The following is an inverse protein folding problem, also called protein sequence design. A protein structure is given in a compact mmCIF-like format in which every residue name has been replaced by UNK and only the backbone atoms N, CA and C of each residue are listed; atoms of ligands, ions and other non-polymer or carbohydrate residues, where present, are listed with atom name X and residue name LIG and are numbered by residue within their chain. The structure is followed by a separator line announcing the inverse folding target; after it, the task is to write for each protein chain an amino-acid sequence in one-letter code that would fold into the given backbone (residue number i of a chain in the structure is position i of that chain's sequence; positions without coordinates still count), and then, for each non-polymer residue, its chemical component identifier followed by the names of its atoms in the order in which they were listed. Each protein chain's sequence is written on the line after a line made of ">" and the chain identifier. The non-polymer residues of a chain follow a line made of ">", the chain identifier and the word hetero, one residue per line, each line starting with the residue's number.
data_IF_244294267542
#
_entry.id   IF_244294267542
#
_cell.length_a   1.000
_cell.length_b   1.000
_cell.length_c   1.000
_cell.angle_alpha   90.00
_cell.angle_beta   90.00
_cell.angle_gamma   90.00
#
_symmetry.space_group_name_H-M   'P 1'
#
loop_
_entity.id
_entity.type
_entity.pdbx_description
1 polymer ?
#
# COMPACT_ATOMS: atom_id res chain seq x y z
N UNK A 1 -29.79 20.88 -18.07
CA UNK A 1 -28.56 20.45 -18.14
C UNK A 1 -27.50 19.94 -17.32
N UNK A 2 -28.39 18.75 -17.05
CA UNK A 2 -27.22 17.65 -15.92
C UNK A 2 -26.90 16.39 -17.11
N UNK A 3 -27.06 16.15 -18.08
CA UNK A 3 -27.23 14.69 -19.07
C UNK A 3 -25.94 15.15 -20.10
N UNK A 4 -25.34 16.03 -20.12
CA UNK A 4 -23.94 16.27 -20.47
C UNK A 4 -22.58 16.13 -19.53
N UNK A 5 -23.00 15.94 -18.42
CA UNK A 5 -22.11 15.38 -17.20
C UNK A 5 -21.06 14.61 -17.37
N UNK A 6 -21.74 13.68 -17.23
CA UNK A 6 -21.57 12.21 -17.57
C UNK A 6 -20.52 11.49 -18.73
N UNK A 7 -20.35 11.62 -20.23
CA UNK A 7 -19.37 11.79 -21.05
C UNK A 7 -17.77 12.45 -20.54
N UNK A 8 -18.40 13.84 -20.00
CA UNK A 8 -16.84 14.49 -19.28
C UNK A 8 -16.54 13.84 -18.63
N UNK A 9 -17.15 13.21 -17.49
CA UNK A 9 -16.62 12.72 -16.80
C UNK A 9 -15.76 11.56 -16.69
N UNK A 10 -16.11 10.69 -17.77
CA UNK A 10 -15.38 9.57 -18.48
C UNK A 10 -14.50 10.41 -18.95
N UNK A 11 -14.55 11.21 -19.87
CA UNK A 11 -13.02 11.82 -20.30
C UNK A 11 -12.28 12.15 -19.65
N UNK A 12 -12.70 12.65 -18.16
CA UNK A 12 -11.60 13.19 -17.20
C UNK A 12 -10.68 11.84 -16.49
N UNK A 13 -11.71 11.08 -16.12
CA UNK A 13 -11.39 9.70 -15.79
C UNK A 13 -10.09 9.33 -16.87
N UNK A 14 -10.39 9.30 -18.09
CA UNK A 14 -9.61 8.59 -19.12
C UNK A 14 -8.39 9.59 -18.88
N UNK A 15 -8.43 10.64 -18.89
CA UNK A 15 -7.24 11.78 -18.99
C UNK A 15 -6.54 11.22 -17.59
N UNK A 16 -6.97 11.30 -16.71
CA UNK A 16 -6.34 10.42 -15.01
C UNK A 16 -5.30 9.35 -15.33
N UNK A 17 -5.88 8.37 -15.86
CA UNK A 17 -5.45 7.36 -16.13
C UNK A 17 -4.03 7.55 -17.35
N UNK A 18 -4.79 8.27 -18.45
CA UNK A 18 -3.26 8.18 -19.43
C UNK A 18 -2.07 9.12 -18.54
N UNK A 19 -2.98 10.45 -17.72
CA UNK A 19 -0.96 10.85 -16.98
C UNK A 19 -0.30 9.64 -16.09
N UNK A 20 -1.55 9.08 -15.43
CA UNK A 20 -1.03 8.08 -14.05
C UNK A 20 -0.14 6.97 -15.39
N UNK A 21 -0.18 6.66 -16.25
CA UNK A 21 0.33 5.94 -17.34
C UNK A 21 1.57 6.13 -17.76
N UNK A 22 1.80 8.10 -18.15
CA UNK A 22 3.16 8.58 -18.23
C UNK A 22 4.05 8.64 -17.19
N UNK A 23 3.32 8.55 -16.07
CA UNK A 23 4.24 8.93 -14.66
C UNK A 23 4.86 7.69 -15.10
N UNK A 24 3.94 6.30 -14.51
CA UNK A 24 4.76 4.83 -14.44
C UNK A 24 5.94 4.60 -15.27
N UNK A 25 6.28 5.03 -16.48
CA UNK A 25 6.94 4.46 -17.59
C UNK A 25 6.65 3.51 -18.47
N UNK A 26 7.25 3.27 -19.54
CA UNK A 26 6.64 2.25 -20.97
C UNK A 26 6.31 0.77 -20.50
N UNK A 27 7.91 0.34 -20.04
CA UNK A 27 8.58 -0.82 -20.00
C UNK A 27 8.02 -1.36 -18.85
N UNK A 28 6.72 -0.38 -17.60
CA UNK A 28 6.38 -1.12 -15.99
C UNK A 28 4.35 -1.25 -16.68
N UNK A 29 3.94 -0.49 -17.61
CA UNK A 29 2.89 -0.54 -18.32
C UNK A 29 2.54 -2.02 -19.29
N UNK A 30 3.81 -2.44 -19.30
CA UNK A 30 4.19 -4.01 -20.26
C UNK A 30 4.22 -4.73 -19.14
N UNK A 31 5.07 -5.00 -18.32
CA UNK A 31 4.98 -5.97 -17.21
C UNK A 31 3.91 -5.98 -16.60
N UNK A 32 2.83 -5.28 -16.13
CA UNK A 32 1.56 -4.89 -15.32
C UNK A 32 0.72 -5.53 -16.14
N UNK A 33 0.55 -5.21 -17.10
CA UNK A 33 -0.14 -5.83 -18.23
C UNK A 33 0.16 -7.15 -19.05
N UNK A 34 1.03 -7.27 -18.82
CA UNK A 34 1.82 -8.71 -19.60
C UNK A 34 2.11 -9.74 -18.63
N UNK A 35 2.24 -9.44 -17.68
CA UNK A 35 2.39 -10.32 -16.44
C UNK A 35 1.21 -10.41 -15.40
N UNK A 36 1.86 -9.31 -14.47
CA UNK A 36 0.51 -9.02 -13.09
C UNK A 36 -0.91 -9.61 -13.53
N UNK A 37 -1.51 -8.19 -14.54
CA UNK A 37 -2.71 -8.76 -14.78
C UNK A 37 -3.06 -10.14 -15.67
N UNK A 38 -2.20 -11.13 -16.31
CA UNK A 38 -2.93 -11.93 -16.59
C UNK A 38 -2.26 -13.34 -15.79
N UNK A 39 -1.37 -13.10 -14.86
CA UNK A 39 -1.03 -14.03 -13.37
C UNK A 39 -2.45 -14.19 -12.63
N UNK A 40 -2.73 -12.53 -12.42
CA UNK A 40 -3.99 -12.25 -11.38
C UNK A 40 -5.27 -13.07 -11.82
N UNK A 41 -5.22 -12.73 -13.07
CA UNK A 41 -6.62 -13.11 -14.20
C UNK A 41 -6.45 -14.87 -13.88
N UNK A 42 -5.91 -15.89 -14.53
CA UNK A 42 -6.06 -17.08 -14.28
C UNK A 42 -5.48 -17.54 -12.97
N UNK A 43 -5.09 -16.55 -11.75
CA UNK A 43 -5.52 -17.42 -10.39
C UNK A 43 -6.70 -17.07 -9.84
N UNK A 44 -7.18 -16.46 -10.35
CA UNK A 44 -8.90 -15.57 -9.82
C UNK A 44 -9.27 -16.71 -10.38
N UNK A 45 -9.23 -16.97 -11.82
CA UNK A 45 -10.47 -18.12 -12.66
C UNK A 45 -10.22 -19.52 -12.41
N UNK A 46 -8.95 -19.53 -11.70
CA UNK A 46 -8.96 -21.49 -11.34
C UNK A 46 -9.43 -21.44 -9.82
N UNK A 47 -9.34 -20.65 -9.07
CA UNK A 47 -9.48 -20.66 -7.86
C UNK A 47 -10.69 -20.37 -7.22
N UNK A 48 -12.10 -19.56 -8.67
CA UNK A 48 -13.40 -19.56 -8.24
C UNK A 48 -14.33 -20.18 -8.64
N UNK A 49 -14.26 -21.06 -8.99
CA UNK A 49 -14.74 -22.59 -9.16
C UNK A 49 -15.05 -23.62 -8.14
N UNK A 50 -14.28 -22.99 -6.93
CA UNK A 50 -14.45 -24.06 -5.64
C UNK A 50 -14.71 -23.22 -4.34
N UNK A 51 -15.90 -23.62 -3.79
CA UNK A 51 -15.82 -23.46 -2.46
C UNK A 51 -14.90 -23.68 -1.27
N UNK A 52 -14.35 -23.54 -0.73
CA UNK A 52 -14.57 -21.95 0.21
C UNK A 52 -14.34 -20.65 -0.25
N UNK A 53 -13.15 -20.88 -1.73
CA UNK A 53 -12.43 -19.75 -1.99
C UNK A 53 -12.97 -18.49 -2.62
N UNK A 54 -14.15 -18.98 -3.50
CA UNK A 54 -15.10 -18.03 -3.63
C UNK A 54 -15.36 -16.62 -2.47
N UNK A 55 -16.08 -17.08 -1.65
CA UNK A 55 -16.36 -16.43 -0.34
C UNK A 55 -14.71 -15.16 0.13
N UNK A 56 -13.83 -16.13 -0.01
CA UNK A 56 -12.53 -15.30 0.49
C UNK A 56 -12.18 -14.42 -0.54
N UNK A 57 -12.67 -14.61 -1.95
CA UNK A 57 -12.01 -13.48 -2.79
C UNK A 57 -13.14 -11.96 -3.08
N UNK A 58 -14.03 -12.51 -3.19
CA UNK A 58 -15.47 -11.61 -2.74
C UNK A 58 -15.37 -10.76 -0.90
N UNK A 59 -14.67 -11.34 -0.33
CA UNK A 59 -14.29 -10.33 0.85
C UNK A 59 -13.43 -9.85 0.69
N UNK A 60 -12.44 -9.88 -0.03
CA UNK A 60 -11.10 -9.44 0.24
C UNK A 60 -11.22 -7.70 -0.32
N UNK A 61 -11.77 -8.52 -1.78
CA UNK A 61 -12.39 -7.62 -2.89
C UNK A 61 -13.49 -6.00 -1.98
N UNK A 62 -14.19 -6.72 -1.34
CA UNK A 62 -15.68 -5.80 -0.92
C UNK A 62 -14.72 -4.90 -0.10
N UNK A 63 -14.03 -5.08 0.81
CA UNK A 63 -13.05 -4.65 1.71
C UNK A 63 -12.12 -3.76 1.10
N UNK A 64 -11.29 -4.14 -0.11
CA UNK A 64 -10.48 -3.26 -1.09
C UNK A 64 -11.52 -1.99 -1.47
N UNK A 65 -12.98 -2.41 -1.87
CA UNK A 65 -13.62 -1.45 -2.60
C UNK A 65 -13.92 -0.45 -1.34
N UNK A 66 -14.46 -0.95 -0.30
CA UNK A 66 -14.51 -0.02 1.22
C UNK A 66 -13.47 0.37 1.32
N UNK A 67 -12.09 0.46 1.32
CA UNK A 67 -11.23 1.39 1.66
C UNK A 67 -10.75 2.42 0.50
N UNK A 68 -11.22 1.78 -0.74
CA UNK A 68 -11.00 3.23 -1.68
C UNK A 68 -11.94 3.89 -1.76
N UNK A 69 -13.23 3.48 -1.34
CA UNK A 69 -14.66 4.37 -0.95
C UNK A 69 -14.39 5.60 -0.16
N UNK A 70 -13.43 4.97 1.09
CA UNK A 70 -13.83 5.90 2.49
C UNK A 70 -12.01 7.01 1.72
N UNK A 71 -11.83 7.02 1.28
CA UNK A 71 -10.48 7.41 0.68
C UNK A 71 -10.69 8.59 -0.43
N UNK A 72 -11.99 8.26 -1.17
CA UNK A 72 -12.71 9.29 -2.40
C UNK A 72 -12.46 11.05 -1.70
N UNK A 73 -11.68 11.49 -2.64
CA UNK A 73 -11.20 13.07 -2.43
C UNK A 73 -12.11 13.39 -3.35
N UNK A 74 -12.91 13.50 -4.37
CA UNK A 74 -13.66 13.75 -5.72
C UNK A 74 -15.38 13.75 -4.50
N UNK A 75 -15.61 12.90 -3.57
CA UNK A 75 -16.77 12.72 -2.87
C UNK A 75 -17.42 14.40 -3.12
N UNK A 76 -16.90 15.57 -2.60
CA UNK A 76 -17.74 16.73 -2.57
C UNK A 76 -17.85 17.44 -3.50
N UNK A 77 -16.81 17.27 -4.95
CA UNK A 77 -17.39 17.39 -6.18
C UNK A 77 -18.49 16.75 -6.81
N UNK A 78 -18.42 15.82 -6.78
CA UNK A 78 -19.33 14.58 -7.75
C UNK A 78 -20.68 14.77 -6.86
N UNK A 79 -20.50 15.03 -5.22
CA UNK A 79 -22.04 15.42 -5.07
C UNK A 79 -22.73 16.07 -4.81
N UNK A 80 -21.84 17.48 -5.71
CA UNK A 80 -22.33 18.71 -6.02
C UNK A 80 -22.37 19.03 -7.28
N UNK A 81 -22.01 18.18 -8.24
CA UNK A 81 -21.88 17.93 -9.97
C UNK A 81 -23.24 17.37 -10.31
N UNK A 82 -23.25 15.78 -10.03
CA UNK A 82 -24.06 14.67 -10.32
C UNK A 82 -25.27 14.76 -9.31
N UNK A 83 -26.78 14.50 -9.63
CA UNK A 83 -27.81 14.69 -9.15
C UNK A 83 -28.04 13.24 -8.51
N UNK A 84 -27.18 12.42 -8.67
CA UNK A 84 -27.49 10.84 -8.37
C UNK A 84 -25.60 10.18 -7.99
N UNK A 85 -25.24 10.51 -7.23
CA UNK A 85 -23.73 10.24 -7.19
C UNK A 85 -23.45 8.68 -6.72
N UNK A 86 -24.59 7.82 -6.07
CA UNK A 86 -24.68 6.55 -5.25
C UNK A 86 -24.61 5.98 -6.32
N UNK A 87 -25.65 6.00 -7.59
CA UNK A 87 -25.49 5.36 -9.07
C UNK A 87 -24.15 5.10 -9.75
N UNK A 88 -23.79 6.21 -9.89
CA UNK A 88 -22.01 7.06 -10.15
C UNK A 88 -21.43 5.71 -9.97
N UNK A 89 -20.66 5.87 -8.37
CA UNK A 89 -20.05 5.06 -6.99
C UNK A 89 -20.35 3.38 -7.53
N UNK A 90 -21.35 3.00 -7.98
CA UNK A 90 -21.71 1.98 -7.91
C UNK A 90 -21.99 1.28 -9.60
N UNK A 91 -21.88 2.10 -10.42
CA UNK A 91 -21.02 1.80 -12.15
C UNK A 91 -19.71 1.87 -12.07
N UNK A 92 -19.09 2.77 -11.37
CA UNK A 92 -17.96 2.49 -11.34
C UNK A 92 -17.27 1.30 -10.58
N UNK A 93 -18.09 0.38 -9.33
CA UNK A 93 -17.20 -0.63 -8.88
C UNK A 93 -17.24 -1.62 -9.95
N UNK A 94 -19.11 -1.88 -10.21
CA UNK A 94 -19.47 -3.05 -10.80
C UNK A 94 -17.91 -3.20 -12.78
N UNK A 95 -18.00 -1.59 -13.03
CA UNK A 95 -16.79 -1.62 -13.90
C UNK A 95 -15.40 -1.80 -13.09
N UNK A 96 -15.07 -1.65 -12.80
CA UNK A 96 -13.70 -2.66 -11.99
C UNK A 96 -14.06 -3.97 -11.49
N UNK A 97 -14.92 -4.31 -10.93
CA UNK A 97 -14.70 -5.81 -10.48
C UNK A 97 -15.91 -6.62 -11.35
N UNK A 98 -15.53 -6.19 -13.24
CA UNK A 98 -16.43 -6.36 -14.34
C UNK A 98 -15.86 -7.83 -14.05
N UNK A 99 -14.39 -8.26 -14.21
CA UNK A 99 -13.58 -9.35 -14.20
C UNK A 99 -14.51 -10.44 -13.33
N UNK A 100 -14.51 -9.74 -11.78
CA UNK A 100 -14.83 -10.95 -11.07
C UNK A 100 -16.42 -11.51 -10.82
N UNK A 101 -17.01 -10.60 -11.57
CA UNK A 101 -18.53 -10.77 -11.98
C UNK A 101 -18.45 -11.99 -13.04
N UNK A 102 -17.66 -11.56 -14.18
CA UNK A 102 -17.50 -12.60 -15.11
C UNK A 102 -17.52 -13.79 -14.91
N UNK A 103 -16.19 -13.96 -13.62
CA UNK A 103 -15.70 -15.30 -13.53
C UNK A 103 -16.71 -16.09 -12.34
N UNK A 104 -17.53 -15.50 -11.99
CA UNK A 104 -18.65 -16.01 -11.22
C UNK A 104 -20.16 -16.23 -11.92
N UNK A 105 -20.21 -15.11 -13.21
CA UNK A 105 -21.21 -15.97 -13.75
C UNK A 105 -20.45 -17.24 -14.65
N UNK A 106 -19.34 -17.52 -14.65
CA UNK A 106 -19.13 -18.33 -15.82
C UNK A 106 -18.57 -19.94 -14.99
N UNK A 107 -18.87 -19.83 -13.79
CA UNK A 107 -18.58 -20.83 -12.81
C UNK A 107 -19.87 -21.09 -12.09
N UNK A 108 -21.26 -20.43 -12.53
CA UNK A 108 -22.09 -20.70 -12.51
C UNK A 108 -22.74 -20.19 -11.01
N UNK A 109 -22.30 -19.59 -10.22
CA UNK A 109 -21.81 -19.42 -9.06
C UNK A 109 -23.01 -18.10 -8.65
N UNK A 110 -24.09 -18.09 -8.60
CA UNK A 110 -25.32 -17.26 -8.57
C UNK A 110 -25.12 -16.60 -6.89
N UNK A 111 -25.35 -17.32 -5.97
CA UNK A 111 -25.80 -16.93 -4.88
C UNK A 111 -24.05 -16.06 -4.55
N UNK A 112 -22.81 -16.44 -4.54
CA UNK A 112 -22.11 -15.43 -4.11
C UNK A 112 -21.86 -14.37 -5.26
N UNK A 113 -22.15 -14.02 -6.52
CA UNK A 113 -22.55 -12.95 -7.44
C UNK A 113 -23.93 -12.02 -6.54
N UNK A 114 -24.97 -12.68 -6.26
CA UNK A 114 -26.05 -11.96 -5.58
C UNK A 114 -25.56 -11.00 -4.48
N UNK A 115 -24.45 -11.74 -3.77
CA UNK A 115 -24.36 -10.95 -2.50
C UNK A 115 -22.86 -9.98 -2.98
N UNK A 116 -22.49 -10.08 -3.72
CA UNK A 116 -21.47 -9.51 -3.95
C UNK A 116 -21.61 -8.06 -4.60
N UNK A 117 -22.90 -8.02 -5.53
CA UNK A 117 -23.45 -6.96 -6.06
C UNK A 117 -24.33 -6.19 -4.93
N UNK A 118 -25.31 -6.80 -3.99
CA UNK A 118 -25.27 -6.12 -3.02
C UNK A 118 -24.30 -5.33 -1.78
N UNK A 119 -23.39 -6.18 -1.81
CA UNK A 119 -22.08 -5.49 -0.93
C UNK A 119 -21.90 -4.33 -1.71
N UNK A 120 -21.50 -4.53 -2.72
CA UNK A 120 -20.76 -3.07 -3.74
C UNK A 120 -22.30 -2.24 -3.84
N UNK A 121 -23.52 -2.28 -3.94
CA UNK A 121 -24.61 -0.97 -4.09
C UNK A 121 -24.20 -1.17 -1.84
N UNK A 122 -24.84 -1.75 -0.80
CA UNK A 122 -24.20 -1.38 0.35
C UNK A 122 -23.23 -0.40 0.30
N UNK A 123 -21.65 -0.45 -0.63
CA UNK A 123 -20.36 0.68 -0.41
C UNK A 123 -20.78 1.75 -0.78
N UNK A 124 -21.39 1.40 -2.06
CA UNK A 124 -22.00 2.75 -2.98
C UNK A 124 -22.67 4.09 -2.59
N UNK A 125 -23.89 3.44 -1.27
CA UNK A 125 -25.05 4.71 -0.71
C UNK A 125 -24.72 4.39 0.43
N UNK A 126 -23.15 4.39 1.19
CA UNK A 126 -22.56 5.03 2.55
C UNK A 126 -21.68 5.85 1.98
N UNK A 127 -22.25 7.34 2.95
CA UNK A 127 -21.43 8.41 2.22
C UNK A 127 -19.87 7.66 2.93
N UNK A 128 -18.82 8.07 1.69
CA UNK A 128 -17.54 7.87 2.48
C UNK A 128 -17.16 9.10 3.40
N UNK A 129 -16.38 8.65 4.81
CA UNK A 129 -16.08 9.38 5.97
C UNK A 129 -14.88 10.38 5.58
N UNK A 130 -15.37 11.32 5.61
CA UNK A 130 -14.69 12.48 5.84
C UNK A 130 -13.69 12.38 6.63
N UNK A 131 -12.15 12.68 5.86
CA UNK A 131 -10.71 12.16 6.33
C UNK A 131 -11.07 13.19 8.03
N UNK A 132 -12.11 13.28 8.81
CA UNK A 132 -12.35 13.30 10.07
C UNK A 132 -10.60 13.18 10.96
N UNK A 133 -10.25 14.50 10.99
CA UNK A 133 -8.24 14.03 11.29
C UNK A 133 -8.14 13.63 12.66
N UNK A 134 -8.43 12.68 13.04
CA UNK A 134 -8.38 11.62 14.49
C UNK A 134 -6.98 12.24 14.64
N UNK A 135 -7.32 12.78 15.90
CA UNK A 135 -6.40 13.99 16.52
C UNK A 135 -5.69 12.88 17.37
N UNK A 136 -5.83 12.45 18.53
CA UNK A 136 -5.84 11.29 19.07
C UNK A 136 -6.15 10.19 19.32
N UNK A 137 -5.43 8.86 19.32
CA UNK A 137 -5.84 7.40 19.54
C UNK A 137 -4.76 7.31 20.58
N UNK A 138 -5.41 6.36 21.29
CA UNK A 138 -4.35 5.80 22.37
C UNK A 138 -3.46 4.53 21.93
N UNK A 139 -3.10 4.37 20.61
CA UNK A 139 -2.44 3.85 19.87
C UNK A 139 -0.96 4.67 19.39
N UNK A 140 -1.46 5.89 19.53
CA UNK A 140 -0.20 6.60 19.32
C UNK A 140 0.74 6.96 20.24
N UNK A 141 0.39 6.86 21.15
CA UNK A 141 1.13 6.74 23.01
C UNK A 141 2.63 6.08 22.97
N UNK A 142 2.30 4.69 22.23
CA UNK A 142 3.86 4.33 22.43
C UNK A 142 5.00 4.56 21.42
N UNK A 143 4.08 5.37 19.99
CA UNK A 143 5.58 5.95 19.38
C UNK A 143 5.96 7.18 19.61
N UNK A 144 7.17 7.62 19.76
CA UNK A 144 7.76 8.64 20.52
C UNK A 144 7.84 9.39 19.18
N UNK A 145 7.80 10.78 19.90
CA UNK A 145 7.52 12.24 19.12
C UNK A 145 8.72 12.45 17.52
N UNK A 146 10.13 11.75 18.16
CA UNK A 146 10.55 12.12 16.77
C UNK A 146 10.53 10.90 15.54
N UNK A 147 9.53 9.96 15.73
CA UNK A 147 9.40 9.23 15.09
C UNK A 147 7.92 9.85 14.15
N UNK A 148 8.20 10.94 13.81
CA UNK A 148 6.95 11.67 13.12
C UNK A 148 6.23 10.80 12.32
N UNK A 149 7.02 10.39 11.69
CA UNK A 149 6.39 9.63 10.34
C UNK A 149 5.71 8.50 10.19
N UNK A 150 6.10 7.94 11.23
CA UNK A 150 5.22 6.53 11.40
C UNK A 150 4.11 6.93 12.24
N UNK A 151 3.66 8.38 13.27
CA UNK A 151 2.66 8.78 13.67
C UNK A 151 1.43 8.88 12.84
N UNK A 152 2.10 9.88 11.65
CA UNK A 152 1.29 10.64 10.53
C UNK A 152 0.71 8.99 10.02
N UNK A 153 1.35 8.35 9.41
CA UNK A 153 1.20 7.50 8.55
C UNK A 153 0.08 6.26 9.23
N UNK A 154 0.18 6.22 10.23
CA UNK A 154 -0.98 5.52 11.39
C UNK A 154 -1.80 6.28 11.14
N UNK A 155 -2.17 7.57 11.55
CA UNK A 155 -3.37 8.14 11.74
C UNK A 155 -3.94 8.66 10.46
N UNK A 156 -3.57 8.61 9.09
CA UNK A 156 -4.17 7.93 7.98
C UNK A 156 -4.52 7.23 7.65
N UNK A 157 -4.11 6.03 8.26
CA UNK A 157 -4.55 4.41 7.88
C UNK A 157 -4.72 3.18 8.75
N UNK A 158 -5.16 3.94 9.99
CA UNK A 158 -5.23 3.40 11.27
C UNK A 158 -6.24 1.84 10.93
N UNK A 159 -7.08 1.89 10.24
CA UNK A 159 -8.51 0.82 9.67
C UNK A 159 -7.49 -0.35 8.69
N UNK A 160 -6.88 0.29 7.63
CA UNK A 160 -5.87 -0.65 6.88
C UNK A 160 -4.83 -1.60 8.00
N UNK A 161 -4.10 -0.59 8.58
CA UNK A 161 -2.78 -1.53 9.60
C UNK A 161 -3.50 -2.33 10.22
N UNK A 162 -4.95 -2.18 10.90
CA UNK A 162 -5.63 -3.01 12.11
C UNK A 162 -6.12 -4.13 11.03
N UNK A 163 -6.37 -4.01 9.97
CA UNK A 163 -7.18 -4.85 8.95
C UNK A 163 -5.80 -5.94 8.96
N UNK A 164 -4.70 -5.20 8.33
CA UNK A 164 -3.54 -6.22 7.88
C UNK A 164 -3.54 -6.54 9.40
N UNK A 165 -3.09 -6.37 10.38
CA UNK A 165 -2.63 -7.17 11.64
C UNK A 165 -3.58 -8.19 11.76
N UNK A 166 -5.20 -7.93 11.26
CA UNK A 166 -5.81 -8.89 12.04
C UNK A 166 -5.68 -9.94 11.23
N UNK A 167 -5.61 -9.77 9.96
CA UNK A 167 -5.40 -11.17 8.77
C UNK A 167 -4.53 -11.65 8.59
N UNK A 168 -3.03 -11.02 9.19
CA UNK A 168 -1.95 -11.69 9.74
C UNK A 168 -2.21 -12.75 10.62
N UNK A 169 -2.76 -12.38 11.93
CA UNK A 169 -3.18 -13.12 13.19
C UNK A 169 -4.48 -14.58 12.35
N UNK A 170 -5.14 -14.13 11.47
CA UNK A 170 -5.62 -15.24 10.52
C UNK A 170 -5.14 -16.43 9.75
N UNK A 171 -3.19 -15.76 9.77
CA UNK A 171 -2.46 -16.81 9.49
C UNK A 171 -2.12 -17.67 10.20
N UNK A 172 -2.98 -18.26 11.61
CA UNK A 172 -3.01 -18.86 12.19
C UNK A 172 -3.18 -20.38 11.61
N UNK A 173 -4.71 -20.11 10.75
CA UNK A 173 -5.10 -21.00 10.12
C UNK A 173 -4.89 -20.96 8.78
N UNK A 174 -4.28 -20.42 8.03
CA UNK A 174 -4.28 -19.83 6.62
C UNK A 174 -3.17 -19.45 6.61
N UNK A 175 -1.95 -19.67 6.03
CA UNK A 175 -0.43 -19.36 6.05
C UNK A 175 -0.97 -18.11 4.73
N UNK A 176 -0.95 -18.81 3.80
CA UNK A 176 -1.42 -18.18 2.58
C UNK A 176 -1.97 -16.25 2.57
N UNK A 177 -2.66 -16.61 3.95
CA UNK A 177 -4.16 -14.96 4.00
C UNK A 177 -2.31 -14.39 4.67
N UNK A 178 -1.69 -14.65 5.70
CA UNK A 178 -1.12 -14.38 6.73
C UNK A 178 0.50 -13.77 5.54
N UNK A 179 0.57 -14.19 4.51
CA UNK A 179 2.00 -13.72 4.13
C UNK A 179 1.28 -12.35 2.82
N UNK A 180 0.24 -12.60 2.56
CA UNK A 180 -0.53 -11.22 1.47
C UNK A 180 -0.91 -10.16 2.44
N UNK A 181 -1.15 -10.36 3.78
CA UNK A 181 -1.68 -9.39 4.70
C UNK A 181 -0.45 -8.82 5.16
N UNK A 182 0.97 -9.26 5.48
CA UNK A 182 1.92 -8.91 5.64
C UNK A 182 3.01 -8.34 4.27
N UNK A 183 2.49 -8.82 3.50
CA UNK A 183 3.37 -7.82 2.24
C UNK A 183 2.39 -6.70 2.09
N UNK A 184 0.99 -6.69 2.23
CA UNK A 184 0.19 -5.37 1.74
C UNK A 184 0.60 -4.51 3.02
N UNK A 185 1.21 -4.97 4.45
CA UNK A 185 1.59 -3.93 5.75
C UNK A 185 2.74 -3.77 5.23
N UNK A 186 3.46 -4.29 4.86
CA UNK A 186 4.66 -3.98 4.35
C UNK A 186 4.51 -2.52 3.27
N UNK A 187 3.89 -2.42 2.74
CA UNK A 187 3.84 -1.62 1.50
C UNK A 187 3.28 -0.27 1.68
N UNK A 188 1.91 -1.16 3.23
CA UNK A 188 1.34 0.30 3.45
C UNK A 188 2.75 0.89 4.59
N UNK A 189 3.26 0.75 5.33
CA UNK A 189 4.11 1.25 5.83
C UNK A 189 5.41 1.76 5.60
N UNK A 190 5.81 1.21 4.29
CA UNK A 190 7.03 1.87 3.11
C UNK A 190 6.11 3.66 2.67
N UNK A 191 4.27 3.48 2.77
CA UNK A 191 3.99 4.54 2.20
C UNK A 191 4.41 5.89 3.06
N UNK A 192 4.07 5.86 4.50
CA UNK A 192 4.52 6.83 5.44
C UNK A 192 5.88 7.46 5.05
N UNK A 193 7.31 6.84 4.32
CA UNK A 193 8.23 8.13 4.10
C UNK A 193 8.57 8.26 2.72
N UNK A 194 7.38 8.34 1.60
CA UNK A 194 7.40 8.70 0.19
C UNK A 194 7.66 10.50 0.33
N UNK A 195 7.11 10.98 1.39
CA UNK A 195 7.39 12.42 1.58
C UNK A 195 8.94 12.70 2.35
N UNK A 196 9.41 13.86 1.39
CA UNK A 196 10.03 14.50 2.33
C UNK A 196 10.04 15.45 3.07
N UNK A 197 10.82 15.79 4.22
CA UNK A 197 10.82 16.60 5.46
C UNK A 197 11.33 17.88 5.03
N UNK A 198 10.98 19.09 5.55
CA UNK A 198 11.09 20.10 5.53
C UNK A 198 12.35 20.20 6.35
N UNK A 199 13.63 21.42 5.34
CA UNK A 199 15.21 21.28 5.62
C UNK A 199 15.29 21.66 7.31
N UNK A 200 13.91 22.64 7.90
CA UNK A 200 13.79 23.13 9.39
C UNK A 200 14.04 22.08 10.15
N UNK A 201 13.54 20.67 9.72
CA UNK A 201 13.32 19.35 10.59
C UNK A 201 14.47 18.63 10.68
N UNK A 202 15.22 18.15 9.75
CA UNK A 202 16.15 18.17 9.36
C UNK A 202 17.61 19.08 10.58
N UNK A 203 17.55 19.93 10.31
CA UNK A 203 18.49 21.30 11.05
C UNK A 203 18.40 21.24 12.43
N UNK A 204 17.25 21.17 13.45
CA UNK A 204 16.20 21.28 14.07
C UNK A 204 16.98 19.56 15.07
N UNK A 205 17.48 18.71 14.50
CA UNK A 205 18.31 17.67 14.82
C UNK A 205 19.48 18.07 15.56
N UNK A 206 20.48 19.23 14.68
CA UNK A 206 21.51 19.44 15.29
C UNK A 206 22.61 18.11 15.30
N UNK A 207 22.15 17.17 15.02
CA UNK A 207 23.63 15.91 14.46
C UNK A 207 23.89 16.05 13.35
N UNK A 208 25.18 14.88 13.57
CA UNK A 208 25.72 14.94 11.86
C UNK A 208 25.33 13.96 11.16
N UNK A 209 25.18 13.57 9.94
CA UNK A 209 24.43 13.18 8.81
C UNK A 209 24.67 11.78 9.51
N UNK A 210 25.64 11.38 9.75
CA UNK A 210 25.78 9.53 10.11
C UNK A 210 25.02 9.24 11.04
N UNK A 211 24.94 10.26 12.27
CA UNK A 211 24.45 10.20 13.96
C UNK A 211 22.47 10.30 13.43
N UNK A 212 22.40 10.96 12.41
CA UNK A 212 21.40 11.29 12.56
C UNK A 212 20.59 9.97 11.39
N UNK A 213 21.03 9.22 10.36
CA UNK A 213 20.39 8.25 9.42
C UNK A 213 20.58 7.08 10.44
N UNK A 214 21.78 6.73 11.09
CA UNK A 214 22.06 5.49 11.69
C UNK A 214 20.67 5.70 13.25
N UNK A 215 20.25 6.83 13.93
CA UNK A 215 19.45 6.78 15.02
C UNK A 215 18.25 6.59 14.15
N UNK A 216 18.17 7.12 13.08
CA UNK A 216 16.50 6.55 12.01
C UNK A 216 16.06 5.52 11.34
N UNK A 217 17.40 4.83 10.94
CA UNK A 217 17.27 3.52 10.64
C UNK A 217 16.89 2.77 11.87
N UNK A 218 17.65 2.79 12.66
CA UNK A 218 17.56 2.12 13.83
C UNK A 218 16.46 2.00 14.75
N UNK A 219 15.51 3.32 15.25
CA UNK A 219 14.48 3.41 15.69
C UNK A 219 13.41 2.87 14.62
N UNK A 220 13.53 3.19 13.43
CA UNK A 220 11.97 2.98 12.22
C UNK A 220 12.52 1.96 11.93
N UNK A 221 13.07 0.60 11.96
CA UNK A 221 13.05 -0.36 11.54
C UNK A 221 13.21 -1.12 12.54
N UNK A 222 13.29 -1.40 13.99
CA UNK A 222 12.95 -1.57 15.26
C UNK A 222 11.47 -1.76 15.39
N UNK A 223 11.11 -0.25 15.24
CA UNK A 223 9.70 -0.25 14.95
C UNK A 223 8.79 -0.94 13.68
N UNK A 224 9.34 -0.75 12.96
CA UNK A 224 8.83 -2.07 11.53
C UNK A 224 9.00 -3.58 11.89
N UNK A 225 10.14 -3.70 12.37
CA UNK A 225 10.42 -5.34 13.14
C UNK A 225 9.45 -5.74 14.07
N UNK A 226 9.17 -5.52 15.34
CA UNK A 226 8.41 -5.19 16.32
C UNK A 226 6.70 -5.42 15.80
N UNK A 227 6.40 -4.46 14.95
CA UNK A 227 4.70 -4.43 14.21
C UNK A 227 4.70 -5.70 13.26
N UNK A 228 5.90 -6.74 13.05
CA UNK A 228 5.97 -7.82 12.09
C UNK A 228 6.25 -8.80 13.06
N UNK A 229 6.61 -9.06 14.24
CA UNK A 229 6.79 -10.45 15.06
C UNK A 229 5.65 -11.53 14.81
N UNK A 230 4.11 -10.96 15.12
CA UNK A 230 3.09 -11.06 15.30
C UNK A 230 3.10 -12.58 13.76
N UNK A 231 3.51 -12.09 12.92
CA UNK A 231 3.46 -12.70 11.30
C UNK A 231 4.81 -14.51 11.48
N UNK A 232 6.27 -13.75 12.42
CA UNK A 232 7.20 -14.30 13.01
C UNK A 232 6.46 -15.78 13.64
N UNK A 233 5.88 -15.41 14.23
CA UNK A 233 4.88 -16.09 15.17
C UNK A 233 4.20 -17.19 14.53
N UNK A 234 3.89 -17.28 13.57
CA UNK A 234 3.24 -17.72 12.86
C UNK A 234 4.06 -19.39 12.24
N UNK A 235 5.64 -19.19 12.11
CA UNK A 235 6.47 -19.67 11.44
C UNK A 235 6.25 -20.95 12.50
N UNK A 236 6.28 -20.78 14.01
CA UNK A 236 6.11 -22.28 15.16
C UNK A 236 4.97 -22.62 14.48
N UNK A 237 3.96 -22.34 14.36
CA UNK A 237 2.43 -23.06 13.91
C UNK A 237 2.49 -23.83 12.91
N UNK A 238 2.95 -23.23 11.68
CA UNK A 238 3.38 -23.63 10.16
C UNK A 238 4.98 -23.96 9.77
N UNK A 239 5.19 -24.50 11.03
CA UNK A 239 6.39 -24.95 10.93
C UNK A 239 7.57 -25.51 9.05
N UNK A 240 6.58 -26.51 8.05
CA UNK A 240 6.85 -26.81 7.37
C UNK A 240 7.41 -25.13 6.37
N UNK A 241 6.79 -23.78 6.27
CA UNK A 241 6.63 -22.95 6.66
C UNK A 241 7.87 -21.70 6.68
N UNK A 242 8.53 -22.81 7.64
CA UNK A 242 9.58 -21.64 8.86
C UNK A 242 10.34 -20.54 8.08
N UNK A 243 11.46 -21.36 7.13
CA UNK A 243 11.96 -20.86 6.05
C UNK A 243 11.71 -19.66 5.50
N UNK A 244 10.60 -19.74 4.51
CA UNK A 244 9.90 -18.86 4.03
C UNK A 244 9.19 -17.59 5.04
N UNK A 245 8.69 -17.94 5.87
CA UNK A 245 8.18 -16.67 6.86
C UNK A 245 9.58 -16.07 7.09
N UNK A 246 10.75 -16.43 7.80
CA UNK A 246 11.56 -15.90 7.61
C UNK A 246 12.39 -15.33 6.68
N UNK A 247 12.41 -15.82 5.81
CA UNK A 247 13.26 -15.02 4.65
C UNK A 247 12.38 -13.99 4.29
N UNK A 248 11.33 -14.54 4.10
CA UNK A 248 9.84 -13.12 3.89
C UNK A 248 9.88 -11.99 4.93
N UNK A 249 10.30 -12.15 6.34
CA UNK A 249 11.00 -11.02 7.74
C UNK A 249 12.15 -10.70 7.13
N UNK A 250 13.05 -10.93 7.20
CA UNK A 250 14.09 -10.51 6.68
C UNK A 250 14.39 -9.70 5.10
N UNK A 251 13.64 -10.05 3.94
CA UNK A 251 13.25 -9.60 2.70
C UNK A 251 12.53 -8.07 3.31
N UNK A 252 11.60 -7.65 4.12
CA UNK A 252 10.89 -6.72 4.49
C UNK A 252 11.53 -6.04 4.67
N UNK A 253 12.31 -6.92 5.82
CA UNK A 253 13.40 -5.17 6.84
C UNK A 253 14.17 -4.88 5.98
N UNK A 254 14.58 -6.03 5.13
CA UNK A 254 15.50 -4.98 3.61
C UNK A 254 14.97 -3.85 2.91
N UNK A 255 13.88 -4.48 2.58
CA UNK A 255 13.14 -3.20 1.73
C UNK A 255 12.67 -2.06 2.68
N UNK A 256 12.30 -2.30 3.98
CA UNK A 256 12.32 -0.57 4.71
C UNK A 256 13.26 -0.35 4.76
N UNK A 257 14.62 -0.72 5.22
CA UNK A 257 15.95 0.09 5.45
C UNK A 257 15.86 0.81 3.84
N UNK A 258 15.95 0.41 2.57
CA UNK A 258 15.91 0.49 1.28
C UNK A 258 15.09 1.89 1.35
N UNK A 259 13.64 1.65 1.30
CA UNK A 259 13.03 2.91 1.59
C UNK A 259 13.60 4.02 2.13
N UNK A 260 13.50 3.80 3.12
CA UNK A 260 14.94 4.77 3.98
C UNK A 260 15.61 5.74 3.64
N UNK A 261 16.91 4.71 3.15
CA UNK A 261 18.08 4.99 2.09
C UNK A 261 17.38 5.83 0.75
N UNK A 262 16.96 5.03 0.30
CA UNK A 262 16.50 5.61 -1.19
C UNK A 262 15.49 7.25 -0.69
N UNK A 263 15.40 7.30 0.56
CA UNK A 263 14.62 8.67 0.82
C UNK A 263 15.68 9.74 0.92
N UNK A 264 16.80 9.54 1.60
CA UNK A 264 18.08 10.10 1.82
C UNK A 264 19.00 10.23 0.46
N UNK A 265 19.22 9.13 -0.20
CA UNK A 265 19.85 9.75 -0.96
C UNK A 265 19.63 10.23 -1.95
N UNK A 266 18.25 10.21 -2.64
CA UNK A 266 17.86 11.57 -3.65
C UNK A 266 16.79 12.77 -2.79
N UNK A 267 17.28 13.02 -1.15
CA UNK A 267 16.55 13.73 -0.52
C UNK A 267 16.43 15.30 -1.22
N UNK A 268 15.44 15.98 -1.38
CA UNK A 268 15.62 17.14 -1.50
C UNK A 268 14.10 18.03 -0.65
N UNK A 269 14.29 18.92 -0.16
CA UNK A 269 13.18 19.39 1.13
C UNK A 269 11.95 19.68 0.19
N UNK A 270 10.96 19.49 0.84
CA UNK A 270 9.54 19.58 0.64
C UNK A 270 9.38 18.68 -0.97
N UNK A 271 9.72 17.89 -1.13
CA UNK A 271 9.53 17.14 -2.32
C UNK A 271 8.72 15.75 -2.39
N UNK A 272 7.77 15.44 -3.08
CA UNK A 272 7.27 14.56 -3.00
C UNK A 272 7.60 13.61 -4.41
N UNK A 273 7.67 12.51 -5.04
CA UNK A 273 8.26 11.80 -5.71
C UNK A 273 7.83 10.39 -6.50
N UNK A 274 6.99 10.56 -7.40
CA UNK A 274 6.53 9.66 -7.63
C UNK A 274 6.87 8.29 -8.38
N UNK A 275 8.28 9.03 -8.94
CA UNK A 275 9.19 8.22 -9.83
C UNK A 275 9.75 6.88 -8.07
N UNK A 276 10.03 7.86 -7.31
CA UNK A 276 10.47 6.97 -6.09
C UNK A 276 9.60 6.29 -5.34
N UNK A 277 8.11 6.43 -5.20
CA UNK A 277 7.09 5.75 -5.08
C UNK A 277 7.05 4.25 -5.60
N UNK A 278 7.19 4.49 -6.92
CA UNK A 278 6.81 3.45 -7.87
C UNK A 278 8.25 2.65 -7.78
N UNK A 279 9.84 3.21 -7.63
CA UNK A 279 10.74 2.13 -7.47
C UNK A 279 10.58 1.77 -5.97
N UNK A 280 10.58 2.12 -5.21
CA UNK A 280 10.21 1.35 -3.76
C UNK A 280 9.12 0.46 -4.20
N UNK A 281 8.14 0.37 -4.83
CA UNK A 281 6.76 -0.44 -4.75
C UNK A 281 7.15 -1.60 -5.91
N UNK A 282 8.22 -1.28 -6.91
CA UNK A 282 8.55 -2.42 -7.41
C UNK A 282 9.65 -3.24 -7.17
N UNK A 283 10.73 -2.48 -6.76
CA UNK A 283 11.97 -3.54 -6.02
C UNK A 283 11.11 -4.16 -4.79
N UNK A 284 10.24 -3.47 -3.85
CA UNK A 284 9.17 -4.32 -3.06
C UNK A 284 8.75 -5.25 -3.63
N UNK A 285 7.94 -5.73 -4.53
CA UNK A 285 7.48 -6.49 -4.96
C UNK A 285 8.47 -7.81 -5.62
N UNK A 286 9.46 -7.40 -5.82
CA UNK A 286 10.83 -8.19 -6.62
C UNK A 286 11.49 -8.92 -5.24
N UNK A 287 11.77 -7.98 -4.36
CA UNK A 287 12.33 -8.27 -3.21
C UNK A 287 11.76 -9.40 -2.27
N UNK A 288 10.51 -9.13 -2.21
CA UNK A 288 10.00 -10.79 -1.82
C UNK A 288 9.98 -11.98 -2.54
N UNK A 289 10.59 -11.69 -3.60
CA UNK A 289 11.29 -12.79 -4.42
C UNK A 289 12.47 -13.75 -3.30
N UNK A 290 13.01 -14.28 -2.90
CA UNK A 290 14.17 -14.70 -2.15
C UNK A 290 15.43 -14.44 -2.74
N UNK A 291 15.92 -14.82 -3.76
CA UNK A 291 16.96 -14.42 -4.86
C UNK A 291 16.85 -12.84 -4.80
N UNK A 292 16.12 -11.83 -4.95
CA UNK A 292 16.11 -10.63 -5.01
C UNK A 292 16.40 -9.55 -3.87
N UNK A 293 16.08 -10.34 -2.56
CA UNK A 293 16.02 -10.19 -1.49
C UNK A 293 17.42 -9.92 -0.89
N UNK A 294 18.38 -10.65 -1.13
CA UNK A 294 20.10 -10.49 -1.34
C UNK A 294 20.79 -9.42 -2.18
N UNK A 295 19.89 -9.25 -3.39
CA UNK A 295 20.73 -7.69 -4.28
C UNK A 295 20.15 -6.47 -3.41
N UNK A 296 18.89 -6.64 -2.97
CA UNK A 296 18.48 -5.55 -2.29
C UNK A 296 19.26 -4.97 -1.23
N UNK A 297 19.83 -6.09 -0.20
CA UNK A 297 20.77 -5.80 0.76
C UNK A 297 22.15 -5.01 0.31
N UNK A 298 22.29 -5.55 -0.96
CA UNK A 298 23.73 -5.14 -1.42
C UNK A 298 23.83 -4.03 -1.99
N UNK A 299 22.28 -3.59 -2.12
CA UNK A 299 21.79 -2.00 -3.12
C UNK A 299 21.54 -1.10 -1.85
N UNK A 300 21.45 -1.55 -0.43
CA UNK A 300 21.47 -0.88 1.33
C UNK A 300 22.84 -0.34 1.33
N UNK A 301 23.52 -1.24 1.25
CA UNK A 301 25.22 -0.58 1.46
C UNK A 301 25.67 0.53 0.73
N UNK A 302 25.07 0.69 -0.44
CA UNK A 302 26.05 1.18 -1.46
C UNK A 302 25.03 2.80 -1.28
N UNK A 303 23.67 2.45 -1.19
CA UNK A 303 22.49 3.68 -1.27
C UNK A 303 23.23 4.06 0.56
N UNK A 304 23.27 3.89 1.12
CA UNK A 304 23.66 4.00 2.84
C UNK A 304 25.03 5.35 2.44
N UNK A 305 26.04 4.91 1.75
CA UNK A 305 27.07 5.46 1.59
C UNK A 305 26.76 7.46 0.63
N UNK A 306 26.21 6.98 -0.19
CA UNK A 306 25.21 7.63 -1.15
C UNK A 306 24.52 8.55 -0.14
N UNK A 307 23.79 8.17 0.56
CA UNK A 307 22.34 8.71 1.84
C UNK A 307 23.88 10.09 2.31
N UNK A 308 24.88 9.24 3.00
CA UNK A 308 25.56 10.56 3.42
C UNK A 308 25.75 11.28 3.19
N UNK A 309 26.63 11.14 1.80
CA UNK A 309 26.74 12.30 0.67
C UNK A 309 26.04 13.40 0.56
N UNK A 310 24.67 13.03 0.13
CA UNK A 310 24.00 13.84 -0.13
C UNK A 310 23.37 14.83 1.14
N UNK A 311 23.39 13.99 2.64
CA UNK A 311 23.02 14.38 3.29
C UNK A 311 24.36 15.61 4.32
N UNK A 312 24.91 15.62 3.88
CA UNK A 312 26.13 16.21 4.44
C UNK A 312 26.17 17.81 3.69
N UNK A 313 25.58 17.59 2.18
CA UNK A 313 25.66 18.84 1.45
C UNK A 313 24.10 19.48 2.21
N UNK A 314 23.39 19.25 2.35
CA UNK A 314 22.24 20.04 3.72
C UNK A 314 22.76 20.37 4.98
N UNK A 315 23.39 19.26 5.80
CA UNK A 315 24.14 20.15 7.16
C UNK A 315 24.99 21.20 6.81
N UNK A 316 26.10 20.85 6.06
CA UNK A 316 26.81 21.51 6.17
C UNK A 316 27.12 22.98 4.99
N UNK A 317 26.22 23.11 4.04
CA UNK A 317 26.16 24.30 3.31
C UNK A 317 26.00 25.51 3.81
N UNK A 318 26.37 25.54 4.87
CA UNK A 318 26.31 27.01 5.68
C UNK A 318 27.38 27.04 6.82
N UNK A 319 28.66 26.76 6.52
CA UNK A 319 29.70 26.79 7.20
C UNK A 319 30.57 27.52 6.36
#
# INVERSE_FOLDING_TARGET
>A
MKTRVFPRLLWIRLMQIWRWMGEIGLFRIIFVWCVIVPFGFLFLWQKMGGQPYNWGILSVSAVLFLLLHRKRKDFLFLYKQVSRPQWLYFGEYCFYSCFIIGCLLFHEEYTPLLCYILVLLGIAFVPPLSTAVCTYTVFLRPVPVTCFEWRCGIRQNVLSLWLCLFLMMGGIFFWGIAIAAFVFFTLLVLSFYLENEPRNVLEATALTPSLFLNRKLIRHTGYFALALLPFCCIAFIHYSYWIYTLSAYFAALNLFVFGILMKYTYYRPNTYSTVRSLIISAVGLLSLLLPFAGIVFVANLFLYYSALKNLDTYFYAFD
#
